data_IF_995083742000
#
_entry.id   IF_995083742000
#
_cell.length_a   1.000
_cell.length_b   1.000
_cell.length_c   1.000
_cell.angle_alpha   90.00
_cell.angle_beta   90.00
_cell.angle_gamma   90.00
#
_symmetry.space_group_name_H-M   'P 1'
#
loop_
_entity.id
_entity.type
_entity.pdbx_description
1 polymer ?
#
# COMPACT_ATOMS: atom_id res chain seq x y z
N UNK A 1 16.77 0.64 -3.62
CA UNK A 1 15.80 -0.28 -3.04
C UNK A 1 16.22 -0.23 -1.79
N UNK A 2 17.69 0.09 -1.09
CA UNK A 2 17.98 -0.31 0.33
C UNK A 2 18.16 0.51 1.36
N UNK A 3 17.88 1.66 0.91
CA UNK A 3 18.31 3.06 2.16
C UNK A 3 17.09 3.21 2.57
N UNK A 4 16.13 2.55 2.88
CA UNK A 4 14.64 2.73 3.84
C UNK A 4 15.01 1.70 4.97
N UNK A 5 15.69 0.67 5.13
CA UNK A 5 16.27 -0.25 6.18
C UNK A 5 16.86 -0.04 7.32
N UNK A 6 17.60 1.14 7.00
CA UNK A 6 18.86 1.78 7.93
C UNK A 6 18.23 2.67 9.32
N UNK A 7 17.06 2.80 9.22
CA UNK A 7 16.21 2.85 10.68
C UNK A 7 15.23 2.44 11.03
N UNK A 8 14.86 1.27 10.78
CA UNK A 8 13.86 0.63 11.22
C UNK A 8 13.89 -0.58 12.66
N UNK A 9 13.81 -0.18 13.51
CA UNK A 9 13.29 -1.33 14.92
C UNK A 9 11.61 -2.23 14.98
N UNK A 10 12.08 -3.48 15.24
CA UNK A 10 11.23 -4.30 15.37
C UNK A 10 11.26 -4.91 16.94
N UNK A 11 10.32 -4.42 17.49
CA UNK A 11 9.48 -4.81 19.32
C UNK A 11 8.78 -5.83 18.81
N UNK A 12 8.88 -6.96 19.80
CA UNK A 12 8.46 -8.60 19.09
C UNK A 12 7.86 -8.42 21.25
N UNK A 13 6.94 -8.60 21.32
CA UNK A 13 6.29 -9.35 22.68
C UNK A 13 6.99 -10.35 23.00
N UNK A 14 7.23 -10.77 24.14
CA UNK A 14 8.66 -11.85 24.82
C UNK A 14 7.31 -13.35 25.17
N UNK A 15 5.80 -13.01 25.12
CA UNK A 15 4.69 -14.01 25.24
C UNK A 15 4.99 -14.82 23.23
N UNK A 16 5.31 -13.99 22.65
CA UNK A 16 5.27 -14.70 21.38
C UNK A 16 5.69 -15.77 21.03
N UNK A 17 5.62 -16.75 20.05
CA UNK A 17 6.24 -17.99 19.84
C UNK A 17 7.87 -18.21 19.78
N UNK A 18 9.16 -18.76 20.37
CA UNK A 18 9.88 -18.53 20.25
C UNK A 18 10.52 -18.90 19.01
N UNK A 19 9.74 -19.67 18.05
CA UNK A 19 10.20 -20.15 16.84
C UNK A 19 10.00 -19.16 15.86
N UNK A 20 9.09 -17.92 16.33
CA UNK A 20 8.53 -16.91 15.50
C UNK A 20 9.48 -15.90 15.34
N UNK A 21 9.65 -15.64 16.60
CA UNK A 21 10.68 -14.71 17.18
C UNK A 21 12.06 -14.58 16.28
N UNK A 22 12.50 -16.20 16.54
CA UNK A 22 13.69 -16.59 15.81
C UNK A 22 13.71 -16.21 14.66
N UNK A 23 12.86 -16.46 13.54
CA UNK A 23 12.29 -16.17 12.06
C UNK A 23 12.49 -14.91 11.90
N UNK A 24 11.88 -14.24 13.01
CA UNK A 24 12.04 -12.53 12.72
C UNK A 24 13.31 -11.97 12.61
N UNK A 25 14.04 -12.37 14.19
CA UNK A 25 15.23 -12.03 13.77
C UNK A 25 16.28 -12.18 12.78
N UNK A 26 15.96 -13.09 12.21
CA UNK A 26 16.72 -13.59 11.15
C UNK A 26 16.59 -13.13 9.92
N UNK A 27 14.99 -12.82 9.73
CA UNK A 27 14.68 -12.25 8.26
C UNK A 27 14.86 -10.94 8.19
N UNK A 28 14.74 -9.59 9.29
CA UNK A 28 15.07 -8.55 9.49
C UNK A 28 16.70 -7.81 9.60
N UNK A 29 17.34 -7.81 8.52
CA UNK A 29 18.29 -6.85 9.32
C UNK A 29 18.12 -5.86 9.52
N UNK A 30 17.71 -5.33 10.89
CA UNK A 30 17.35 -4.26 11.09
C UNK A 30 17.74 -4.77 13.34
N UNK A 31 17.87 -3.65 14.03
CA UNK A 31 17.71 -3.89 15.66
C UNK A 31 16.25 -4.75 15.38
N UNK A 32 15.84 -5.98 16.64
CA UNK A 32 15.10 -6.92 17.03
C UNK A 32 15.03 -6.76 18.80
N UNK A 33 14.52 -6.02 19.25
CA UNK A 33 14.18 -6.28 20.82
C UNK A 33 12.95 -7.23 21.52
N UNK A 34 13.18 -8.07 22.22
CA UNK A 34 12.65 -8.74 22.54
C UNK A 34 11.72 -8.48 24.71
N UNK A 35 10.62 -7.87 24.13
CA UNK A 35 10.18 -7.53 25.60
C UNK A 35 8.90 -7.50 25.80
N UNK A 36 8.17 -7.14 26.87
CA UNK A 36 6.81 -7.17 27.43
C UNK A 36 5.91 -6.15 26.53
N UNK A 37 4.81 -6.46 25.73
CA UNK A 37 4.61 -5.32 25.07
C UNK A 37 3.19 -4.90 26.24
N UNK A 38 2.37 -3.93 25.87
CA UNK A 38 1.11 -3.89 26.48
C UNK A 38 0.26 -4.24 25.88
N UNK A 39 0.50 -3.83 24.45
CA UNK A 39 -0.60 -4.18 23.56
C UNK A 39 -0.14 -4.11 22.33
N UNK A 40 -0.45 -5.24 21.03
CA UNK A 40 -0.08 -5.87 19.79
C UNK A 40 1.28 -7.36 20.11
N UNK A 41 1.49 -7.94 19.55
CA UNK A 41 2.35 -8.63 19.40
C UNK A 41 3.73 -8.58 19.02
N UNK A 42 3.71 -7.27 17.56
CA UNK A 42 4.91 -6.87 17.29
C UNK A 42 4.94 -4.99 16.76
N UNK A 43 5.73 -4.27 17.18
CA UNK A 43 5.70 -3.20 16.97
C UNK A 43 6.77 -2.72 16.05
N UNK A 44 6.73 -1.90 15.12
CA UNK A 44 7.47 -1.44 13.76
C UNK A 44 7.58 0.13 14.13
N UNK A 45 8.93 0.35 14.47
CA UNK A 45 9.51 1.87 14.45
C UNK A 45 9.99 2.25 13.47
N UNK A 46 9.91 3.10 13.13
CA UNK A 46 10.77 3.65 11.97
C UNK A 46 10.66 5.40 12.00
N UNK A 47 11.88 6.27 11.36
CA UNK A 47 12.34 7.36 11.68
C UNK A 47 11.36 8.33 11.03
N UNK A 48 10.48 8.93 11.76
CA UNK A 48 9.28 10.34 11.05
C UNK A 48 8.29 9.81 10.91
N UNK A 49 8.13 8.42 11.16
CA UNK A 49 7.36 7.47 10.84
C UNK A 49 6.18 7.51 12.01
N UNK A 50 4.69 7.19 12.56
CA UNK A 50 4.32 6.68 14.00
C UNK A 50 4.17 5.08 13.55
N UNK A 51 4.59 4.88 14.91
CA UNK A 51 4.79 3.49 15.31
C UNK A 51 3.48 2.45 14.48
N UNK A 52 3.92 1.21 13.87
CA UNK A 52 2.75 0.17 13.60
C UNK A 52 3.03 -0.49 14.12
N UNK A 53 1.27 -1.06 15.14
CA UNK A 53 1.18 -2.21 15.83
C UNK A 53 0.52 -2.81 14.68
N UNK A 54 1.35 -4.54 15.46
CA UNK A 54 0.78 -5.77 14.49
C UNK A 54 0.09 -6.79 15.74
N UNK A 55 -0.68 -7.32 15.81
CA UNK A 55 -1.87 -8.41 16.34
C UNK A 55 -1.42 -9.71 15.40
N UNK A 56 -1.27 -11.22 16.02
CA UNK A 56 -0.72 -12.06 14.87
C UNK A 56 -1.78 -12.94 15.29
N UNK A 57 -2.35 -13.73 14.57
CA UNK A 57 -3.12 -14.95 15.23
C UNK A 57 -2.86 -15.83 14.34
N UNK A 58 -2.99 -17.12 14.36
CA UNK A 58 -3.68 -18.56 13.98
C UNK A 58 -4.59 -18.19 13.51
N UNK A 59 -5.28 -19.09 12.70
CA UNK A 59 -6.29 -19.17 12.09
C UNK A 59 -7.37 -20.02 13.26
N UNK A 60 -7.01 -20.99 13.89
CA UNK A 60 -7.59 -21.41 15.15
C UNK A 60 -7.62 -20.13 16.31
N UNK A 61 -6.82 -19.58 16.68
CA UNK A 61 -6.71 -18.61 17.84
C UNK A 61 -7.93 -17.52 17.25
N UNK A 62 -7.91 -17.28 16.49
CA UNK A 62 -8.56 -16.16 15.54
C UNK A 62 -9.87 -16.42 15.88
N UNK A 63 -10.64 -17.96 15.56
CA UNK A 63 -11.55 -18.40 15.46
C UNK A 63 -12.06 -18.18 17.47
N UNK A 64 -11.34 -18.67 18.17
CA UNK A 64 -11.50 -19.24 19.54
C UNK A 64 -11.43 -17.14 20.21
N UNK A 65 -10.56 -16.62 19.95
CA UNK A 65 -10.57 -15.06 20.37
C UNK A 65 -11.30 -14.35 20.04
N UNK A 66 -12.33 -14.78 18.57
CA UNK A 66 -13.41 -13.54 18.46
C UNK A 66 -14.36 -14.09 18.57
N UNK A 67 -14.44 -15.30 19.20
CA UNK A 67 -15.82 -15.65 20.23
C UNK A 67 -16.12 -15.28 21.55
N UNK A 68 -14.83 -15.24 22.08
CA UNK A 68 -14.52 -14.47 23.57
C UNK A 68 -14.62 -12.97 23.44
N UNK A 69 -14.46 -12.21 21.82
CA UNK A 69 -14.48 -10.93 21.91
C UNK A 69 -12.85 -10.42 22.60
N UNK A 70 -11.97 -11.63 22.89
CA UNK A 70 -10.53 -11.09 22.74
C UNK A 70 -9.83 -10.03 21.75
N UNK A 71 -10.07 -10.46 20.73
CA UNK A 71 -9.65 -9.74 19.49
C UNK A 71 -9.94 -8.54 19.35
N UNK A 72 -10.89 -7.76 19.80
CA UNK A 72 -11.92 -6.82 19.64
C UNK A 72 -11.56 -6.13 20.66
N UNK A 73 -11.19 -6.83 21.49
CA UNK A 73 -10.71 -5.48 22.99
C UNK A 73 -8.95 -5.52 22.54
N UNK A 74 -7.95 -6.07 22.20
CA UNK A 74 -6.88 -6.23 21.59
C UNK A 74 -6.95 -5.10 20.43
N UNK A 75 -7.80 -4.77 19.42
CA UNK A 75 -7.86 -4.18 18.10
C UNK A 75 -8.29 -2.91 19.03
N UNK A 76 -9.13 -2.97 19.81
CA UNK A 76 -9.53 -1.72 20.28
C UNK A 76 -8.20 -0.98 21.15
N UNK A 77 -7.47 -1.53 21.99
CA UNK A 77 -6.34 -0.98 22.69
C UNK A 77 -5.66 -0.39 21.85
N UNK A 78 -4.96 -1.42 20.98
CA UNK A 78 -3.53 -1.19 20.12
C UNK A 78 -4.26 0.31 19.23
N UNK A 79 -5.41 0.53 18.72
CA UNK A 79 -5.82 1.73 17.91
C UNK A 79 -6.02 2.96 19.11
N UNK A 80 -5.99 3.05 20.08
CA UNK A 80 -5.81 3.91 21.30
C UNK A 80 -4.66 4.32 21.21
N UNK A 81 -3.89 3.50 21.00
CA UNK A 81 -1.97 3.83 21.23
C UNK A 81 -1.42 4.06 20.02
N UNK A 82 -1.59 3.14 18.73
CA UNK A 82 -0.63 3.22 17.51
C UNK A 82 -1.68 3.82 16.17
N UNK A 83 -1.57 4.57 15.66
CA UNK A 83 -2.31 5.15 14.28
C UNK A 83 -2.42 3.77 13.43
N UNK A 84 -1.78 3.18 13.21
CA UNK A 84 -1.22 2.03 12.14
C UNK A 84 -1.44 0.66 13.06
N UNK A 85 -2.73 0.63 13.09
CA UNK A 85 -3.01 -1.46 13.54
C UNK A 85 -3.55 -1.61 12.57
N UNK A 86 -2.78 -3.50 12.46
CA UNK A 86 -3.06 -4.64 12.03
C UNK A 86 -3.32 -5.55 12.85
N UNK A 87 -4.22 -6.26 12.18
CA UNK A 87 -4.46 -8.12 12.31
C UNK A 87 -3.82 -8.53 10.97
N UNK A 88 -2.75 -9.77 11.89
CA UNK A 88 -2.37 -10.49 10.31
C UNK A 88 -2.77 -12.32 11.24
N UNK A 89 -3.39 -12.84 10.21
CA UNK A 89 -3.87 -13.88 10.58
C UNK A 89 -3.23 -15.24 9.32
N UNK A 90 -2.23 -15.91 10.10
CA UNK A 90 -1.46 -16.69 9.73
C UNK A 90 -1.88 -17.88 9.87
N UNK A 91 -1.62 -19.05 8.53
CA UNK A 91 -1.92 -20.36 8.72
C UNK A 91 -0.24 -21.06 9.11
N UNK A 92 -0.38 -21.67 10.14
CA UNK A 92 0.57 -22.61 10.95
C UNK A 92 0.74 -23.49 10.68
N UNK A 93 -0.38 -24.33 9.57
CA UNK A 93 -0.38 -25.75 9.08
C UNK A 93 -1.17 -26.54 10.20
N UNK A 94 -1.76 -26.14 11.06
CA UNK A 94 -2.58 -26.69 12.24
C UNK A 94 -3.72 -26.64 12.52
N UNK A 95 -4.23 -26.02 11.45
CA UNK A 95 -5.52 -25.86 11.57
C UNK A 95 -6.59 -27.09 11.22
N UNK A 96 -7.34 -27.44 12.31
CA UNK A 96 -7.96 -28.91 12.13
C UNK A 96 -9.47 -28.65 12.39
N UNK A 97 -9.85 -28.52 10.58
CA UNK A 97 -11.14 -28.23 10.29
C UNK A 97 -12.06 -28.99 11.04
N UNK A 98 -11.93 -30.04 11.31
CA UNK A 98 -12.54 -31.11 12.20
C UNK A 98 -13.51 -30.16 13.91
N UNK A 99 -12.74 -29.76 14.35
CA UNK A 99 -13.03 -29.06 15.58
C UNK A 99 -13.23 -27.48 15.45
N UNK A 100 -13.20 -27.52 14.57
CA UNK A 100 -14.09 -25.55 13.87
C UNK A 100 -15.55 -26.22 13.42
N UNK A 101 -16.62 -25.79 14.23
CA UNK A 101 -17.75 -25.17 14.07
C UNK A 101 -18.17 -24.13 13.31
N UNK A 102 -16.98 -23.37 13.20
CA UNK A 102 -17.15 -22.00 12.31
C UNK A 102 -17.23 -21.89 10.63
N UNK A 103 -18.73 -21.68 9.92
CA UNK A 103 -18.97 -22.04 8.89
C UNK A 103 -18.39 -20.60 8.20
N UNK A 104 -17.67 -20.81 6.68
CA UNK A 104 -17.24 -19.61 5.79
C UNK A 104 -17.69 -18.65 6.16
N UNK A 105 -18.91 -18.62 6.38
CA UNK A 105 -20.18 -17.42 6.18
C UNK A 105 -19.34 -16.86 7.23
N UNK A 106 -19.57 -17.30 8.64
CA UNK A 106 -19.41 -16.62 9.87
C UNK A 106 -17.98 -16.41 10.00
N UNK A 107 -16.96 -17.35 9.35
CA UNK A 107 -15.21 -16.53 9.20
C UNK A 107 -15.79 -15.46 7.97
N UNK A 108 -15.98 -14.78 7.07
CA UNK A 108 -15.99 -13.96 6.23
C UNK A 108 -17.02 -12.65 6.94
N UNK A 109 -17.85 -12.90 7.90
CA UNK A 109 -18.53 -11.94 8.39
C UNK A 109 -17.62 -11.29 9.69
N UNK A 110 -17.14 -12.27 10.74
CA UNK A 110 -16.19 -11.75 11.84
C UNK A 110 -15.06 -10.84 10.67
N UNK A 111 -14.39 -11.31 9.92
CA UNK A 111 -13.40 -11.17 9.47
C UNK A 111 -13.63 -9.09 9.01
N UNK A 112 -15.09 -9.37 8.21
CA UNK A 112 -15.81 -7.99 7.81
C UNK A 112 -16.72 -7.06 8.87
N UNK A 113 -16.30 -7.36 9.56
CA UNK A 113 -16.86 -7.15 11.33
C UNK A 113 -15.81 -6.43 12.01
N UNK A 114 -14.49 -6.45 11.53
CA UNK A 114 -13.31 -6.17 12.11
C UNK A 114 -12.93 -5.03 11.36
N UNK A 115 -12.66 -5.04 10.18
CA UNK A 115 -12.61 -4.05 8.91
C UNK A 115 -13.44 -3.14 9.04
N UNK A 116 -14.75 -3.09 9.18
CA UNK A 116 -15.72 -2.22 8.96
C UNK A 116 -15.99 -1.32 10.12
N UNK A 117 -16.45 -1.78 11.47
CA UNK A 117 -16.55 -1.33 12.61
C UNK A 117 -15.67 -1.49 13.70
N UNK A 118 -14.29 -1.85 13.20
CA UNK A 118 -12.99 -1.24 14.18
C UNK A 118 -12.25 -1.09 13.08
N UNK A 119 -12.38 -0.70 11.89
CA UNK A 119 -11.39 0.08 11.50
C UNK A 119 -10.26 -0.53 11.04
N UNK A 120 -9.98 -1.49 11.37
CA UNK A 120 -8.35 -2.35 11.55
C UNK A 120 -8.04 -3.07 10.16
N UNK A 121 -7.16 -3.17 9.70
CA UNK A 121 -6.51 -3.77 8.43
C UNK A 121 -6.44 -5.23 8.92
N UNK A 122 -7.04 -6.53 8.12
CA UNK A 122 -6.94 -7.76 8.33
C UNK A 122 -6.23 -7.83 6.95
N UNK A 123 -5.10 -9.09 7.26
CA UNK A 123 -4.10 -9.77 6.21
C UNK A 123 -4.21 -11.15 6.84
N UNK A 124 -3.72 -11.98 5.83
CA UNK A 124 -3.98 -13.24 5.43
C UNK A 124 -2.72 -13.62 5.56
N UNK A 125 -1.67 -14.77 5.80
CA UNK A 125 -0.24 -14.97 5.63
C UNK A 125 -0.85 -16.75 5.38
N UNK A 126 0.07 -17.22 4.74
CA UNK A 126 -0.55 -18.68 3.83
C UNK A 126 0.66 -19.94 4.75
N UNK A 127 1.83 -18.98 5.39
CA UNK A 127 2.46 -19.83 6.01
C UNK A 127 3.90 -18.37 6.58
N UNK A 128 4.97 -19.17 7.19
CA UNK A 128 5.88 -18.35 7.96
C UNK A 128 6.34 -17.23 7.26
N UNK A 129 6.89 -17.85 5.74
CA UNK A 129 7.95 -16.84 4.72
C UNK A 129 6.63 -15.86 4.27
N UNK A 130 4.97 -16.01 4.02
CA UNK A 130 4.36 -15.25 3.82
C UNK A 130 4.15 -14.47 4.60
N UNK A 131 4.08 -14.47 5.43
CA UNK A 131 3.95 -13.69 7.52
C UNK A 131 4.62 -12.75 7.36
N UNK A 132 6.32 -13.31 7.25
CA UNK A 132 7.62 -12.27 7.36
C UNK A 132 7.64 -11.51 6.09
N UNK A 133 7.13 -11.24 5.00
CA UNK A 133 6.75 -10.87 3.71
C UNK A 133 6.19 -9.77 3.68
N UNK A 134 4.96 -10.44 4.63
CA UNK A 134 3.50 -9.32 4.70
C UNK A 134 4.25 -8.22 5.83
N UNK A 135 4.89 -8.75 6.40
CA UNK A 135 5.07 -7.85 7.98
C UNK A 135 6.34 -6.57 7.16
N UNK A 136 7.25 -6.99 6.43
CA UNK A 136 7.97 -6.13 5.48
C UNK A 136 7.10 -5.32 4.56
N UNK A 137 6.36 -5.86 4.18
CA UNK A 137 5.56 -4.74 3.44
C UNK A 137 4.56 -4.03 4.00
N UNK A 138 4.15 -4.52 4.72
CA UNK A 138 3.40 -3.27 5.72
C UNK A 138 4.27 -2.13 6.32
N UNK A 139 5.63 -2.38 6.41
CA UNK A 139 6.18 -1.40 7.02
C UNK A 139 7.13 -0.68 5.98
N UNK A 140 7.62 -0.99 4.00
CA UNK A 140 7.49 -0.11 3.31
C UNK A 140 6.48 0.66 2.62
N UNK A 141 4.97 0.32 3.49
CA UNK A 141 3.88 0.70 3.02
C UNK A 141 3.48 2.31 3.61
N UNK A 142 3.78 1.50 4.82
CA UNK A 142 3.36 2.65 5.81
C UNK A 142 4.52 3.87 5.86
N UNK A 143 5.71 3.52 5.27
CA UNK A 143 6.74 4.61 5.24
C UNK A 143 6.89 5.26 4.05
N UNK A 144 5.23 5.43 3.21
CA UNK A 144 5.41 5.99 1.80
C UNK A 144 3.51 6.63 2.27
N UNK A 145 3.24 6.74 3.48
CA UNK A 145 1.77 6.86 3.71
C UNK A 145 1.65 8.47 3.07
N UNK A 146 2.61 9.55 3.54
CA UNK A 146 2.56 10.69 3.84
C UNK A 146 2.77 10.99 1.81
N UNK A 147 3.00 9.94 1.49
CA UNK A 147 3.62 10.70 -0.26
C UNK A 147 1.79 10.80 -0.84
N UNK A 148 1.72 11.47 -1.56
CA UNK A 148 0.39 12.00 -2.35
C UNK A 148 0.25 10.40 -3.49
N UNK A 149 -1.69 9.78 -2.83
CA UNK A 149 -1.53 9.25 -3.79
C UNK A 149 -2.08 9.14 -5.16
N UNK A 150 -1.16 9.24 -6.21
CA UNK A 150 -1.15 8.95 -7.72
C UNK A 150 -2.21 8.30 -8.21
N UNK A 151 -3.62 8.40 -8.73
CA UNK A 151 -4.80 7.94 -8.70
C UNK A 151 -4.65 6.75 -9.91
N UNK A 152 -4.23 5.72 -10.04
CA UNK A 152 -3.72 4.58 -11.69
C UNK A 152 -4.98 5.80 -12.32
N UNK A 153 -4.55 5.67 -13.61
CA UNK A 153 -4.97 6.68 -15.14
C UNK A 153 -5.27 7.86 -14.87
N UNK A 154 -5.17 8.79 -13.60
CA UNK A 154 -5.03 9.58 -13.94
C UNK A 154 -3.88 10.35 -14.61
N UNK A 155 -3.85 10.88 -15.61
CA UNK A 155 -2.95 11.54 -16.13
C UNK A 155 -2.47 12.47 -15.70
N UNK A 156 -1.31 12.50 -15.53
CA UNK A 156 -0.86 13.77 -14.16
C UNK A 156 -0.86 14.61 -14.79
N UNK A 157 -1.74 15.75 -14.02
CA UNK A 157 -1.96 17.03 -14.90
C UNK A 157 -0.79 18.03 -14.69
N UNK A 158 -0.45 18.46 -15.71
CA UNK A 158 0.71 19.31 -15.37
C UNK A 158 0.24 20.65 -15.04
N UNK A 159 1.06 21.52 -14.24
CA UNK A 159 0.92 22.49 -13.54
C UNK A 159 0.83 23.63 -14.81
N UNK A 160 0.90 23.76 -15.84
CA UNK A 160 0.36 24.27 -16.88
C UNK A 160 -0.60 23.95 -17.62
N UNK A 161 -2.02 24.79 -17.40
CA UNK A 161 -3.12 24.40 -17.83
C UNK A 161 -3.29 24.10 -19.43
N UNK A 162 -2.66 25.10 -20.26
CA UNK A 162 -2.84 24.76 -21.70
C UNK A 162 -1.78 23.47 -21.94
N UNK A 163 -1.11 22.99 -21.42
CA UNK A 163 -0.42 21.60 -21.56
C UNK A 163 -1.85 20.48 -21.38
N UNK A 164 -2.53 20.49 -20.21
CA UNK A 164 -3.81 19.70 -20.19
C UNK A 164 -4.80 19.68 -20.84
N UNK A 165 -5.25 20.98 -21.97
CA UNK A 165 -5.60 21.02 -22.79
C UNK A 165 -5.18 20.04 -23.87
N UNK A 166 -3.90 20.24 -24.73
CA UNK A 166 -3.10 19.42 -25.04
C UNK A 166 -3.35 17.98 -25.04
N UNK A 167 -2.55 17.40 -23.86
CA UNK A 167 -2.74 16.21 -23.58
C UNK A 167 -4.17 15.32 -23.38
N UNK A 168 -5.36 16.37 -23.48
CA UNK A 168 -6.37 15.77 -23.85
C UNK A 168 -6.96 15.14 -25.70
N UNK A 169 -5.60 15.66 -26.12
CA UNK A 169 -6.02 15.13 -27.73
C UNK A 169 -4.96 13.38 -27.91
N UNK A 170 -5.59 12.52 -28.36
CA UNK A 170 -4.86 11.35 -28.37
C UNK A 170 -3.96 11.03 -29.02
N UNK A 171 -2.74 10.38 -28.28
CA UNK A 171 -1.45 10.12 -28.61
C UNK A 171 -0.47 11.59 -28.12
N UNK A 172 -0.98 12.86 -27.72
CA UNK A 172 -0.23 13.95 -27.00
C UNK A 172 0.05 13.26 -25.67
N UNK A 173 1.03 13.18 -25.21
CA UNK A 173 1.43 13.53 -23.44
C UNK A 173 2.47 14.94 -23.42
N UNK A 174 2.17 14.83 -22.35
CA UNK A 174 3.29 16.03 -21.72
C UNK A 174 4.18 16.65 -22.97
N UNK A 175 5.47 15.74 -22.80
CA UNK A 175 6.50 16.29 -23.49
C UNK A 175 6.22 16.83 -24.57
N UNK A 176 5.07 16.06 -25.38
CA UNK A 176 4.99 16.55 -26.83
C UNK A 176 4.18 17.84 -26.61
N UNK A 177 3.39 17.67 -25.91
CA UNK A 177 2.36 18.77 -25.29
C UNK A 177 3.18 20.05 -25.06
N UNK A 178 4.21 20.28 -23.93
CA UNK A 178 5.21 21.37 -23.91
C UNK A 178 5.85 22.01 -25.10
N UNK A 179 6.37 20.90 -25.87
CA UNK A 179 7.34 20.93 -27.31
C UNK A 179 6.31 21.93 -28.04
N UNK A 180 5.12 21.11 -28.43
CA UNK A 180 4.00 21.81 -29.25
C UNK A 180 3.64 23.52 -28.90
N UNK A 181 3.51 23.49 -27.32
CA UNK A 181 3.21 24.76 -26.88
C UNK A 181 4.61 25.83 -26.82
N UNK A 182 5.64 25.40 -26.51
CA UNK A 182 6.97 26.19 -27.13
C UNK A 182 7.22 26.90 -28.58
N UNK A 183 6.27 25.94 -29.51
CA UNK A 183 6.32 26.61 -30.98
C UNK A 183 4.81 27.11 -31.28
N UNK A 184 3.93 26.76 -30.77
CA UNK A 184 2.95 27.59 -31.05
C UNK A 184 2.72 28.54 -30.33
N UNK A 185 2.75 28.77 -28.97
CA UNK A 185 2.97 29.80 -27.97
C UNK A 185 0.89 29.12 -27.00
N UNK A 186 -0.23 28.79 -28.02
CA UNK A 186 -1.09 28.84 -26.98
C UNK A 186 -1.65 27.24 -27.82
N UNK A 187 -2.50 26.75 -27.03
CA UNK A 187 -3.41 25.41 -27.39
C UNK A 187 -3.95 25.97 -28.43
N UNK A 188 -4.96 26.81 -28.47
CA UNK A 188 -5.35 27.46 -30.08
C UNK A 188 -4.93 27.21 -31.05
N UNK A 189 -3.35 27.67 -31.09
CA UNK A 189 -2.51 27.85 -32.07
C UNK A 189 -2.62 26.72 -32.66
N UNK A 190 -2.20 25.56 -32.08
CA UNK A 190 -1.72 24.52 -32.14
C UNK A 190 -3.27 23.78 -33.18
N UNK A 191 -3.85 23.43 -32.02
CA UNK A 191 -4.94 23.07 -32.95
C UNK A 191 -5.90 23.92 -33.85
N UNK A 192 -5.19 24.72 -34.55
CA UNK A 192 -5.70 25.17 -36.27
C UNK A 192 -4.25 25.42 -36.91
N UNK A 193 -3.02 24.63 -36.46
CA UNK A 193 -1.94 24.83 -37.11
C UNK A 193 -2.47 23.76 -38.62
N UNK A 194 -1.51 24.16 -39.58
CA UNK A 194 -2.01 23.44 -40.52
C UNK A 194 -0.82 22.37 -41.19
N UNK A 195 -0.87 21.46 -41.89
CA UNK A 195 -0.01 20.40 -41.68
C UNK A 195 1.23 20.66 -42.12
N UNK A 196 1.27 21.92 -42.95
CA UNK A 196 2.88 22.23 -43.10
C UNK A 196 3.30 22.93 -41.99
N UNK A 197 2.71 23.60 -41.11
CA UNK A 197 3.21 23.70 -39.70
C UNK A 197 3.43 22.64 -39.07
N UNK A 198 2.90 21.93 -39.26
CA UNK A 198 3.49 20.27 -38.46
C UNK A 198 4.33 20.07 -38.75
N UNK A 199 4.70 19.59 -39.98
CA UNK A 199 5.58 19.03 -40.73
C UNK A 199 6.73 19.74 -40.45
N UNK A 200 6.98 21.22 -39.88
CA UNK A 200 8.13 22.20 -39.79
C UNK A 200 8.51 22.30 -38.21
N UNK A 201 8.23 21.91 -37.59
CA UNK A 201 8.50 21.94 -35.78
C UNK A 201 9.70 21.03 -35.69
N UNK A 202 10.53 21.88 -34.98
CA UNK A 202 11.97 21.53 -34.69
C UNK A 202 12.16 19.90 -34.10
N UNK A 203 10.97 19.19 -33.56
CA UNK A 203 10.80 18.40 -33.03
C UNK A 203 10.25 16.90 -33.66
N UNK A 204 10.44 15.67 -33.35
CA UNK A 204 9.17 14.66 -34.05
C UNK A 204 8.25 14.40 -33.84
N UNK A 205 7.41 14.69 -34.71
CA UNK A 205 5.90 14.26 -34.56
C UNK A 205 5.53 13.07 -34.87
N UNK A 206 4.78 12.35 -34.52
CA UNK A 206 4.29 10.82 -35.45
C UNK A 206 3.30 11.32 -36.08
N UNK A 207 3.37 10.45 -37.07
CA UNK A 207 1.96 10.66 -38.36
C UNK A 207 0.67 10.33 -37.54
N UNK A 208 0.58 9.84 -36.86
CA UNK A 208 -0.66 9.07 -36.14
C UNK A 208 -1.06 10.79 -35.14
N UNK A 209 -0.04 11.46 -34.22
CA UNK A 209 -0.07 12.49 -33.78
C UNK A 209 -0.90 13.41 -34.46
N UNK A 210 -0.07 13.91 -35.66
CA UNK A 210 -0.07 14.85 -36.73
C UNK A 210 -1.88 14.79 -37.29
N UNK A 211 -2.29 13.51 -37.75
CA UNK A 211 -3.77 13.41 -38.09
C UNK A 211 -4.61 13.43 -37.11
N UNK A 212 -4.54 12.97 -35.57
CA UNK A 212 -5.13 13.60 -34.47
C UNK A 212 -5.22 15.38 -34.17
N UNK A 213 -4.13 15.79 -34.30
CA UNK A 213 -4.28 17.62 -34.45
C UNK A 213 -5.13 18.08 -35.78
N UNK A 214 -5.07 17.56 -36.73
CA UNK A 214 -5.80 18.27 -38.06
C UNK A 214 -6.69 17.93 -38.28
N UNK A 215 -7.79 16.77 -37.38
CA UNK A 215 -8.93 16.34 -37.24
C UNK A 215 -10.15 17.48 -36.26
N UNK A 216 -9.17 17.75 -35.16
CA UNK A 216 -9.72 18.88 -34.18
C UNK A 216 -10.05 20.03 -34.68
#
# INVERSE_FOLDING_TARGET
>A
MLDILYNMRIIIDNREDKGRISHIKQFFDCECEVTQLDTGDIIIQQDNIPDIAIEVKTHQDFIQSFKKRSVQDEIIRMKQKYPFSYLVIYDDGKLNKKYTRTSRAQWHSNIHSLAIRYHVHVFFADNLRDFLECLQSIANTVSKHDKPISPPNVRNKNSNPYVNVLIGVPKIGNTTAEKLLETFGKPSDVLTATQDDLDNVSFRLTQQQKEWLLKM
#
